data_IF_895333790122
#
_entry.id   IF_895333790122
#
_cell.length_a   1.000
_cell.length_b   1.000
_cell.length_c   1.000
_cell.angle_alpha   90.00
_cell.angle_beta   90.00
_cell.angle_gamma   90.00
#
_symmetry.space_group_name_H-M   'P 1'
#
loop_
_entity.id
_entity.type
_entity.pdbx_description
1 polymer ?
#
# COMPACT_ATOMS: atom_id res chain seq x y z
N UNK A 1 -40.16 -16.81 18.96
CA UNK A 1 -38.74 -16.39 18.52
C UNK A 1 -39.06 -15.23 18.54
N UNK A 2 -38.00 -14.65 19.19
CA UNK A 2 -37.80 -12.99 19.18
C UNK A 2 -36.32 -12.41 18.36
N UNK A 3 -36.40 -12.22 17.08
CA UNK A 3 -35.27 -11.58 16.91
C UNK A 3 -34.88 -10.27 17.16
N UNK A 4 -33.78 -10.51 17.68
CA UNK A 4 -32.86 -8.99 17.70
C UNK A 4 -32.19 -8.72 17.02
N UNK A 5 -32.26 -7.33 16.29
CA UNK A 5 -31.09 -7.05 15.52
C UNK A 5 -30.36 -5.46 15.76
N UNK A 6 -29.23 -6.16 16.35
CA UNK A 6 -28.23 -4.88 16.47
C UNK A 6 -27.29 -4.44 15.33
N UNK A 7 -27.09 -3.01 15.14
CA UNK A 7 -26.64 -2.42 14.39
C UNK A 7 -25.35 -1.51 14.93
N UNK A 8 -24.35 -1.71 14.51
CA UNK A 8 -23.10 -0.34 14.65
C UNK A 8 -22.97 0.47 13.81
N UNK A 9 -23.30 2.15 14.21
CA UNK A 9 -22.68 2.93 13.85
C UNK A 9 -20.93 3.74 14.21
N UNK A 10 -20.42 3.88 13.08
CA UNK A 10 -19.23 4.89 13.21
C UNK A 10 -19.56 6.55 12.91
N UNK A 11 -19.16 7.48 13.81
CA UNK A 11 -19.29 8.52 13.59
C UNK A 11 -17.79 9.37 12.78
N UNK A 12 -18.14 10.78 12.35
CA UNK A 12 -16.85 11.34 11.69
C UNK A 12 -15.88 11.55 12.52
N UNK A 13 -15.91 11.61 14.11
CA UNK A 13 -15.22 11.42 15.05
C UNK A 13 -13.96 10.13 15.15
N UNK A 14 -14.80 8.77 14.60
CA UNK A 14 -14.09 7.59 14.75
C UNK A 14 -12.97 7.82 13.56
N UNK A 15 -11.98 7.76 15.20
CA UNK A 15 -10.10 7.62 14.57
C UNK A 15 -9.32 6.43 15.66
N UNK A 16 -9.63 5.17 14.93
CA UNK A 16 -8.63 3.85 15.55
C UNK A 16 -7.51 4.08 15.45
N UNK A 17 -6.60 3.50 16.06
CA UNK A 17 -5.42 3.27 15.79
C UNK A 17 -4.70 1.98 15.09
N UNK A 18 -4.51 2.08 13.66
CA UNK A 18 -4.16 0.75 12.90
C UNK A 18 -4.04 -0.68 13.52
N UNK A 19 -4.38 -1.58 13.05
CA UNK A 19 -4.77 -2.75 13.55
C UNK A 19 -4.66 -3.03 14.92
N UNK A 20 -5.98 -2.28 15.72
CA UNK A 20 -6.61 -2.38 16.78
C UNK A 20 -7.76 -3.69 16.58
N UNK A 21 -8.55 -4.40 17.60
CA UNK A 21 -9.27 -4.93 17.37
C UNK A 21 -10.67 -4.22 17.95
N UNK A 22 -11.53 -4.33 17.44
CA UNK A 22 -13.03 -3.62 17.75
C UNK A 22 -13.45 -4.07 19.07
N UNK A 23 -13.31 -3.10 20.34
CA UNK A 23 -13.74 -3.49 21.22
C UNK A 23 -14.99 -2.60 21.77
N UNK A 24 -16.01 -3.06 22.10
CA UNK A 24 -17.25 -2.11 22.43
C UNK A 24 -16.69 -2.23 23.85
N UNK A 25 -17.10 -1.00 24.30
CA UNK A 25 -16.72 -0.65 26.07
C UNK A 25 -18.24 -1.38 26.78
N UNK A 26 -17.36 -1.67 28.13
CA UNK A 26 -17.87 -2.32 28.88
C UNK A 26 -17.44 -1.61 30.26
N UNK A 27 -18.64 -1.08 30.73
CA UNK A 27 -18.80 -0.66 31.97
C UNK A 27 -19.03 -1.47 33.27
N UNK A 28 -19.37 -2.72 33.40
CA UNK A 28 -19.87 -3.72 34.21
C UNK A 28 -19.98 -4.99 33.70
N UNK A 29 -20.86 -6.08 33.80
CA UNK A 29 -20.36 -7.54 33.82
C UNK A 29 -21.08 -7.99 32.72
N UNK A 30 -21.77 -7.11 31.43
CA UNK A 30 -22.19 -7.38 30.60
C UNK A 30 -22.16 -6.24 29.77
N UNK A 31 -22.64 -6.37 28.07
CA UNK A 31 -23.10 -5.10 27.64
C UNK A 31 -24.48 -4.33 27.04
N UNK A 32 -25.10 -4.48 27.24
CA UNK A 32 -26.75 -4.65 27.26
C UNK A 32 -27.41 -5.49 28.02
N UNK A 33 -28.47 -4.89 29.18
CA UNK A 33 -29.44 -5.24 29.78
C UNK A 33 -30.60 -4.72 29.51
N UNK A 34 -31.54 -5.93 29.48
CA UNK A 34 -33.55 -5.77 29.44
C UNK A 34 -33.60 -6.44 30.55
N UNK A 35 -34.11 -4.78 31.31
CA UNK A 35 -35.28 -5.71 32.05
C UNK A 35 -36.59 -5.52 32.11
N UNK A 36 -36.90 -6.46 32.27
CA UNK A 36 -38.58 -6.99 32.24
C UNK A 36 -39.27 -7.44 33.87
N UNK A 37 -40.24 -5.84 33.85
CA UNK A 37 -40.85 -6.31 35.16
C UNK A 37 -42.48 -6.81 35.12
N UNK A 38 -42.00 -7.52 35.90
CA UNK A 38 -43.40 -8.68 36.23
C UNK A 38 -42.99 -9.72 35.10
N UNK A 39 -42.69 -10.05 34.46
CA UNK A 39 -42.84 -11.49 33.46
C UNK A 39 -43.69 -12.57 33.74
N UNK A 40 -44.82 -12.68 33.53
CA UNK A 40 -45.49 -13.83 33.24
C UNK A 40 -46.60 -13.52 34.28
N UNK A 41 -46.63 -12.78 35.24
CA UNK A 41 -47.89 -12.22 36.22
C UNK A 41 -47.66 -10.71 36.39
N UNK A 42 -49.31 -10.25 36.00
CA UNK A 42 -49.54 -8.95 36.50
C UNK A 42 -49.01 -9.13 38.12
N UNK A 43 -48.39 -7.66 38.48
CA UNK A 43 -48.24 -7.21 39.56
C UNK A 43 -47.02 -7.76 40.64
N UNK A 44 -46.65 -8.93 40.22
CA UNK A 44 -45.17 -9.04 40.85
C UNK A 44 -43.84 -8.33 40.99
N UNK A 45 -43.59 -7.12 41.94
CA UNK A 45 -42.59 -6.20 41.92
C UNK A 45 -40.83 -7.13 41.49
N UNK A 46 -40.79 -8.29 41.09
CA UNK A 46 -39.65 -9.15 40.88
C UNK A 46 -39.04 -8.68 39.44
N UNK A 47 -38.26 -7.96 39.33
CA UNK A 47 -37.87 -7.53 37.82
C UNK A 47 -36.89 -8.53 37.94
N UNK A 48 -36.96 -8.88 36.34
CA UNK A 48 -35.48 -10.32 35.67
C UNK A 48 -34.60 -9.52 34.90
N UNK A 49 -33.22 -9.53 34.67
CA UNK A 49 -32.54 -9.06 33.92
C UNK A 49 -32.27 -9.47 32.72
N UNK A 50 -32.20 -9.88 31.26
CA UNK A 50 -31.44 -10.40 30.96
C UNK A 50 -30.23 -9.42 30.11
N UNK A 51 -28.97 -10.06 30.63
CA UNK A 51 -27.71 -9.44 30.26
C UNK A 51 -27.16 -10.29 28.77
N UNK A 52 -26.96 -8.92 28.02
CA UNK A 52 -26.45 -9.49 26.66
C UNK A 52 -24.75 -9.23 26.99
N UNK A 53 -24.23 -10.36 26.30
CA UNK A 53 -22.51 -9.76 26.07
C UNK A 53 -22.42 -10.27 24.98
N UNK A 54 -21.73 -9.37 23.84
CA UNK A 54 -21.13 -10.01 22.29
C UNK A 54 -19.35 -10.08 22.36
N UNK A 55 -19.41 -10.97 22.54
CA UNK A 55 -17.73 -11.07 21.81
C UNK A 55 -17.50 -10.64 20.32
N UNK A 56 -16.92 -9.79 20.35
CA UNK A 56 -16.54 -9.41 18.94
C UNK A 56 -14.94 -9.87 18.46
N UNK A 57 -15.10 -11.32 18.53
CA UNK A 57 -13.83 -12.21 17.99
C UNK A 57 -13.84 -11.87 16.32
N UNK A 58 -12.43 -11.38 15.73
CA UNK A 58 -12.26 -11.20 14.69
C UNK A 58 -12.45 -9.87 13.79
N UNK A 59 -13.51 -8.91 14.65
CA UNK A 59 -13.43 -7.52 14.05
C UNK A 59 -12.53 -6.55 14.02
N UNK A 60 -11.61 -6.86 12.81
CA UNK A 60 -10.23 -6.05 13.37
C UNK A 60 -10.28 -4.72 12.83
N UNK A 61 -9.49 -3.52 12.29
CA UNK A 61 -9.81 -2.29 11.86
C UNK A 61 -8.23 -2.38 11.17
N UNK A 62 -8.83 -2.07 9.75
CA UNK A 62 -7.47 -2.59 9.03
C UNK A 62 -7.80 -0.88 8.13
N UNK A 63 -7.16 0.14 8.67
CA UNK A 63 -7.10 1.19 8.10
C UNK A 63 -5.79 2.02 8.65
N UNK A 64 -5.42 3.18 7.60
CA UNK A 64 -5.62 2.65 6.19
C UNK A 64 -4.77 1.92 5.14
N UNK A 65 -5.89 1.18 4.18
CA UNK A 65 -4.82 0.34 3.46
C UNK A 65 -5.22 -0.14 1.93
N UNK A 66 -4.34 -0.94 1.03
CA UNK A 66 -4.56 -1.31 0.17
C UNK A 66 -4.29 -2.70 0.06
N UNK A 67 -5.59 -3.89 -0.59
CA UNK A 67 -5.24 -4.72 0.04
C UNK A 67 -4.00 -5.44 -1.29
N UNK A 68 -4.07 -5.43 -2.42
CA UNK A 68 -3.42 -5.96 -3.47
C UNK A 68 -2.13 -4.94 -4.20
N UNK A 69 -1.47 -5.10 -4.72
CA UNK A 69 -0.65 -4.30 -5.59
C UNK A 69 -0.11 -5.20 -6.81
N UNK A 70 -0.37 -4.57 -7.71
CA UNK A 70 -0.18 -5.40 -9.43
C UNK A 70 1.08 -4.19 -10.22
N UNK A 71 1.88 -5.00 -10.36
CA UNK A 71 2.75 -4.22 -11.61
C UNK A 71 2.09 -4.24 -13.27
N UNK A 72 2.23 -3.09 -13.51
CA UNK A 72 1.60 -3.01 -14.79
C UNK A 72 2.59 -2.15 -15.71
N UNK A 73 2.40 -2.47 -17.42
CA UNK A 73 3.25 -1.18 -18.22
C UNK A 73 3.17 -2.52 -19.27
N UNK A 74 3.67 -1.91 -20.74
CA UNK A 74 3.99 -2.91 -21.71
C UNK A 74 5.14 -3.69 -21.88
N UNK A 75 5.94 -3.65 -20.84
CA UNK A 75 7.08 -4.34 -21.18
C UNK A 75 6.83 -5.06 -19.42
N UNK A 76 5.91 -4.97 -18.77
CA UNK A 76 5.95 -5.83 -17.91
C UNK A 76 5.20 -7.22 -17.74
N UNK A 77 5.98 -7.91 -17.27
CA UNK A 77 6.00 -9.54 -16.89
C UNK A 77 5.76 -9.86 -15.41
N UNK A 78 4.75 -10.14 -15.24
CA UNK A 78 4.70 -10.40 -13.29
C UNK A 78 5.52 -9.38 -12.73
N UNK A 79 6.13 -9.74 -12.07
CA UNK A 79 6.72 -8.70 -11.32
C UNK A 79 8.51 -7.90 -12.16
N UNK A 80 8.65 -8.50 -13.34
CA UNK A 80 9.82 -8.03 -14.03
C UNK A 80 9.48 -6.40 -15.23
N UNK A 81 9.85 -5.86 -14.93
CA UNK A 81 10.00 -4.72 -16.22
C UNK A 81 11.10 -5.17 -17.46
N UNK A 82 10.89 -5.31 -18.63
CA UNK A 82 11.97 -5.96 -19.36
C UNK A 82 12.45 -4.34 -19.89
N UNK A 83 13.51 -3.58 -20.10
CA UNK A 83 14.30 -2.93 -19.96
C UNK A 83 14.24 -2.56 -21.81
N UNK A 84 14.67 -4.15 -22.13
CA UNK A 84 15.47 -3.72 -23.86
C UNK A 84 17.03 -3.92 -23.91
N UNK A 85 17.16 -4.14 -25.07
CA UNK A 85 18.61 -4.22 -24.92
C UNK A 85 19.13 -2.54 -25.76
N UNK A 86 20.42 -2.13 -24.86
CA UNK A 86 21.12 -0.92 -24.97
C UNK A 86 22.21 -1.37 -25.36
N UNK A 87 23.35 -0.16 -26.26
CA UNK A 87 24.57 -0.26 -26.56
C UNK A 87 25.21 0.50 -26.35
N UNK A 88 26.39 0.05 -25.87
CA UNK A 88 27.34 0.71 -24.66
C UNK A 88 27.23 1.87 -25.23
N UNK A 89 27.12 2.55 -26.50
CA UNK A 89 27.35 4.19 -26.89
C UNK A 89 26.30 4.54 -26.17
N UNK A 90 24.77 3.87 -26.12
CA UNK A 90 23.76 4.97 -25.82
C UNK A 90 23.77 4.64 -23.69
N UNK A 91 24.27 3.64 -23.57
CA UNK A 91 24.90 4.08 -21.83
C UNK A 91 25.33 5.18 -21.93
N UNK A 92 26.82 5.12 -22.04
CA UNK A 92 27.59 6.15 -21.89
C UNK A 92 27.51 7.20 -22.12
N UNK A 93 26.34 7.86 -23.47
CA UNK A 93 25.97 9.02 -23.64
C UNK A 93 25.06 9.37 -22.81
N UNK A 94 24.48 8.77 -21.87
CA UNK A 94 23.11 8.21 -21.05
C UNK A 94 21.89 8.73 -21.89
N UNK A 95 21.88 8.16 -23.08
CA UNK A 95 20.45 8.40 -23.68
C UNK A 95 19.95 7.07 -23.77
N UNK A 96 19.60 6.29 -23.09
CA UNK A 96 19.05 4.95 -23.23
C UNK A 96 17.74 5.70 -22.57
N UNK A 97 16.51 5.28 -23.43
CA UNK A 97 15.12 5.36 -23.37
C UNK A 97 14.62 4.97 -21.93
N UNK A 98 14.03 5.65 -21.50
CA UNK A 98 13.32 5.21 -20.34
C UNK A 98 11.87 4.95 -20.70
N UNK A 99 11.65 3.39 -19.94
CA UNK A 99 10.71 2.30 -19.85
C UNK A 99 9.68 2.45 -18.49
N UNK A 100 8.50 2.79 -18.79
CA UNK A 100 7.25 3.30 -18.12
C UNK A 100 6.90 2.34 -17.00
N UNK A 101 6.70 1.93 -16.37
CA UNK A 101 5.66 0.93 -15.55
C UNK A 101 4.85 1.30 -14.27
N UNK A 102 3.90 0.80 -13.72
CA UNK A 102 3.27 1.12 -12.64
C UNK A 102 2.95 0.17 -11.69
N UNK A 103 3.14 0.61 -10.19
CA UNK A 103 2.45 -0.26 -9.20
C UNK A 103 0.87 0.45 -9.00
N UNK A 104 0.32 -0.23 -9.40
CA UNK A 104 -1.23 -0.07 -9.35
C UNK A 104 -1.57 -0.80 -8.01
N UNK A 105 -2.13 -0.32 -7.21
CA UNK A 105 -2.18 -0.45 -5.50
C UNK A 105 -3.89 -0.74 -5.73
N UNK A 106 -4.39 -1.67 -5.50
CA UNK A 106 -6.15 -2.32 -5.47
C UNK A 106 -6.73 -1.98 -4.33
N UNK A 107 -8.49 -2.27 -4.53
CA UNK A 107 -9.19 -2.44 -3.01
C UNK A 107 -8.32 -1.21 -1.90
N UNK A 108 -8.10 -0.27 -2.35
CA UNK A 108 -7.33 0.69 -1.01
C UNK A 108 -8.55 1.77 -0.28
N UNK A 109 -8.45 1.68 0.77
CA UNK A 109 -8.98 2.55 2.04
C UNK A 109 -8.49 3.56 2.75
N UNK A 110 -9.54 4.42 2.68
CA UNK A 110 -9.36 6.00 3.69
C UNK A 110 -7.60 6.47 3.17
N UNK A 111 -7.32 6.05 2.11
CA UNK A 111 -5.43 6.43 2.56
C UNK A 111 -5.71 7.92 1.71
N UNK A 112 -5.36 9.05 2.71
CA UNK A 112 -4.84 10.53 2.35
C UNK A 112 -3.27 10.50 1.77
N UNK A 113 -2.19 9.78 2.30
CA UNK A 113 -1.14 10.13 1.50
C UNK A 113 -0.26 8.81 1.62
N UNK A 114 0.36 8.65 0.05
CA UNK A 114 1.18 6.98 0.61
C UNK A 114 2.90 7.41 -0.09
N UNK A 115 3.30 6.90 1.01
CA UNK A 115 4.93 7.19 0.90
C UNK A 115 5.68 6.14 0.13
N UNK A 116 6.15 6.20 -1.08
CA UNK A 116 6.93 5.32 -1.37
C UNK A 116 8.56 5.25 -1.36
N UNK A 117 9.33 4.15 -0.84
CA UNK A 117 10.61 4.21 -0.79
C UNK A 117 11.12 3.05 -1.26
N UNK A 118 12.41 3.16 -1.80
CA UNK A 118 13.23 2.08 -2.75
C UNK A 118 14.35 1.26 -1.80
N UNK A 119 14.29 0.12 -1.72
CA UNK A 119 15.65 -0.68 -0.88
C UNK A 119 15.81 -1.48 -2.14
N UNK A 120 17.11 -1.90 -1.84
CA UNK A 120 18.14 -2.92 -2.84
C UNK A 120 19.26 -3.62 -2.51
N UNK A 121 19.26 -4.40 -2.56
CA UNK A 121 20.74 -5.35 -1.85
C UNK A 121 22.05 -5.12 -3.09
N UNK A 122 22.06 -4.66 -3.70
CA UNK A 122 22.83 -4.30 -5.14
C UNK A 122 22.99 -2.85 -5.47
N UNK A 123 23.27 -1.94 -5.32
CA UNK A 123 23.58 -0.78 -5.91
C UNK A 123 24.42 -0.54 -6.98
N UNK A 124 24.41 0.92 -7.56
CA UNK A 124 25.66 1.38 -8.30
C UNK A 124 26.96 1.00 -7.50
N UNK A 125 28.45 1.10 -8.26
CA UNK A 125 29.53 1.17 -7.37
C UNK A 125 30.14 2.09 -7.31
N UNK A 126 30.06 3.23 -8.62
CA UNK A 126 30.31 4.45 -8.91
C UNK A 126 29.40 5.01 -8.81
N UNK A 127 27.82 4.90 -8.74
CA UNK A 127 27.21 5.97 -8.61
C UNK A 127 25.72 5.14 -7.55
N UNK A 128 25.50 5.19 -5.79
CA UNK A 128 24.89 4.87 -5.65
C UNK A 128 23.57 4.42 -5.56
N UNK A 129 23.27 5.54 -6.58
CA UNK A 129 21.45 6.60 -6.94
C UNK A 129 21.30 5.41 -7.64
N UNK A 130 21.65 4.42 -8.25
CA UNK A 130 21.37 3.23 -8.94
C UNK A 130 21.10 2.33 -8.89
N UNK A 131 20.38 1.29 -9.01
CA UNK A 131 20.09 -0.62 -8.99
C UNK A 131 21.39 -0.80 -9.84
N UNK A 132 22.45 -1.63 -9.33
CA UNK A 132 23.68 -2.80 -9.34
C UNK A 132 23.11 -3.48 -10.59
N UNK A 133 23.82 -4.51 -10.72
CA UNK A 133 23.66 -5.90 -11.57
C UNK A 133 23.48 -6.65 -10.37
N UNK A 134 22.96 -7.41 -10.40
CA UNK A 134 22.75 -8.91 -9.96
C UNK A 134 23.00 -9.74 -10.27
N UNK A 135 23.43 -9.91 -11.73
CA UNK A 135 24.33 -10.89 -12.73
C UNK A 135 25.35 -11.48 -12.04
N UNK A 136 26.15 -12.46 -12.13
CA UNK A 136 27.57 -12.71 -11.57
C UNK A 136 27.93 -13.91 -13.00
N UNK A 137 29.34 -13.29 -13.47
CA UNK A 137 29.81 -14.38 -14.49
C UNK A 137 30.93 -13.53 -15.22
N UNK A 138 30.76 -13.71 -16.74
CA UNK A 138 31.75 -13.56 -17.43
C UNK A 138 31.30 -12.46 -18.66
N UNK A 139 29.93 -13.19 -18.66
CA UNK A 139 28.95 -12.18 -19.88
C UNK A 139 28.22 -11.33 -18.68
N UNK A 140 28.00 -10.74 -17.79
CA UNK A 140 27.49 -9.55 -17.30
C UNK A 140 27.91 -8.26 -17.43
N UNK A 141 27.07 -7.45 -17.68
CA UNK A 141 27.64 -6.35 -17.77
C UNK A 141 27.72 -5.31 -16.70
N UNK A 142 29.33 -4.75 -17.21
CA UNK A 142 29.72 -3.61 -16.21
C UNK A 142 29.20 -2.23 -16.50
N UNK A 143 29.52 -1.47 -15.46
CA UNK A 143 29.86 0.20 -15.47
C UNK A 143 28.44 1.22 -15.67
N UNK A 144 26.94 -0.14 -15.62
CA UNK A 144 25.89 0.26 -15.83
C UNK A 144 25.08 0.47 -14.68
N UNK A 145 24.33 1.40 -14.58
CA UNK A 145 22.79 0.88 -13.33
C UNK A 145 21.66 1.11 -13.97
N UNK A 146 20.33 0.83 -12.72
CA UNK A 146 18.95 1.34 -12.78
C UNK A 146 18.96 2.68 -12.13
N UNK A 147 18.63 3.67 -13.24
CA UNK A 147 17.52 4.58 -12.46
C UNK A 147 16.33 4.66 -12.49
N UNK A 148 15.56 4.41 -11.04
CA UNK A 148 14.35 4.78 -10.80
C UNK A 148 13.68 6.32 -10.72
N UNK A 149 12.99 6.63 -11.41
CA UNK A 149 11.73 7.72 -10.70
C UNK A 149 10.51 7.90 -10.93
N UNK A 150 9.84 8.14 -9.89
CA UNK A 150 8.52 8.60 -9.82
C UNK A 150 7.49 9.44 -10.75
N UNK A 151 7.32 9.45 -11.13
CA UNK A 151 6.75 10.52 -12.29
C UNK A 151 5.88 11.58 -11.46
N UNK A 152 5.48 12.60 -11.92
CA UNK A 152 4.73 13.23 -11.70
C UNK A 152 3.27 13.46 -11.51
N UNK A 153 3.00 13.75 -10.16
CA UNK A 153 2.01 13.32 -9.84
C UNK A 153 1.13 14.86 -8.62
N UNK A 154 0.46 14.85 -8.04
CA UNK A 154 -0.30 16.16 -6.82
C UNK A 154 0.70 16.57 -6.01
N UNK A 155 1.55 15.84 -5.55
CA UNK A 155 2.71 15.83 -4.24
C UNK A 155 3.73 16.25 -5.03
N UNK A 156 4.23 15.58 -6.04
CA UNK A 156 5.78 16.26 -7.23
C UNK A 156 5.32 16.81 -8.36
N UNK A 157 5.42 17.90 -8.47
CA UNK A 157 5.41 18.72 -9.75
C UNK A 157 6.29 18.10 -10.81
N UNK A 158 7.59 17.28 -10.45
CA UNK A 158 8.39 16.89 -11.54
C UNK A 158 8.95 15.37 -11.19
N UNK A 159 9.79 14.61 -11.84
CA UNK A 159 10.33 13.67 -11.54
C UNK A 159 11.15 13.29 -10.30
N UNK A 160 10.80 12.57 -9.59
CA UNK A 160 11.32 12.09 -8.50
C UNK A 160 12.05 10.73 -7.93
N UNK A 161 13.58 11.48 -8.09
CA UNK A 161 14.70 10.14 -8.16
C UNK A 161 14.58 9.46 -6.79
N UNK A 162 13.84 8.03 -7.12
CA UNK A 162 14.29 7.07 -5.88
C UNK A 162 15.52 6.79 -5.36
N UNK A 163 15.81 7.17 -4.43
CA UNK A 163 17.38 6.79 -4.20
C UNK A 163 17.53 5.20 -3.01
N UNK A 164 18.07 4.27 -4.04
CA UNK A 164 17.95 3.11 -2.90
C UNK A 164 18.53 3.15 -1.40
N UNK A 165 17.80 2.64 -0.82
CA UNK A 165 18.43 2.05 0.79
C UNK A 165 18.41 3.79 1.57
N UNK A 166 17.83 4.68 1.07
CA UNK A 166 18.16 6.27 1.60
C UNK A 166 16.88 6.35 2.16
N UNK A 167 16.69 6.59 3.78
CA UNK A 167 15.72 7.13 4.21
C UNK A 167 14.49 8.04 4.20
N UNK A 168 15.56 9.08 3.36
CA UNK A 168 15.28 10.24 2.98
C UNK A 168 14.61 10.48 2.01
N UNK A 169 14.74 9.45 0.90
CA UNK A 169 13.84 9.03 -0.44
C UNK A 169 12.78 9.15 -0.18
N UNK A 170 11.54 9.69 -0.25
CA UNK A 170 10.42 9.06 -0.17
C UNK A 170 9.39 10.15 -1.33
N UNK A 171 9.33 8.58 -2.29
CA UNK A 171 8.39 9.45 -3.72
C UNK A 171 7.07 9.62 -2.99
N UNK A 172 6.02 10.42 -2.33
CA UNK A 172 4.91 11.10 -2.02
C UNK A 172 3.90 11.03 -2.93
N UNK A 173 2.78 10.52 -2.51
CA UNK A 173 1.29 10.48 -3.74
C UNK A 173 0.39 10.49 -2.70
N UNK A 174 -0.77 10.93 -3.19
CA UNK A 174 -2.51 10.74 -2.16
C UNK A 174 -2.88 10.14 -2.96
N UNK A 175 -4.12 9.72 -2.49
CA UNK A 175 -5.56 9.65 -2.92
C UNK A 175 -6.48 10.78 -3.68
N UNK A 176 -7.20 10.51 -4.15
CA UNK A 176 -8.43 11.74 -4.51
C UNK A 176 -9.12 10.94 -3.92
N UNK A 177 -9.59 10.42 -2.69
CA UNK A 177 -10.66 10.11 -2.20
C UNK A 177 -11.50 11.09 -1.30
N UNK A 178 -12.72 11.38 -1.84
CA UNK A 178 -13.80 12.36 -1.38
C UNK A 178 -13.82 12.49 -0.09
N UNK A 179 -14.18 11.08 0.76
CA UNK A 179 -14.23 10.73 2.25
C UNK A 179 -15.53 10.76 2.41
N UNK A 180 -16.14 10.44 1.50
CA UNK A 180 -17.63 9.54 1.41
C UNK A 180 -18.25 8.97 1.93
N UNK A 181 -17.17 7.78 2.59
CA UNK A 181 -17.34 6.71 3.27
C UNK A 181 -16.83 6.58 4.85
N UNK A 182 -17.34 6.28 5.72
CA UNK A 182 -17.30 6.64 7.40
C UNK A 182 -16.62 5.52 7.74
N UNK A 183 -15.47 4.94 6.58
CA UNK A 183 -14.52 3.84 7.05
C UNK A 183 -14.34 2.86 7.18
N UNK A 184 -15.93 2.03 6.74
CA UNK A 184 -16.34 0.55 6.72
C UNK A 184 -16.47 0.41 5.71
N UNK A 185 -15.22 -0.89 5.27
CA UNK A 185 -15.67 -1.68 4.29
C UNK A 185 -15.59 -2.93 4.67
N UNK A 186 -16.67 -3.89 3.89
CA UNK A 186 -16.61 -5.34 4.41
C UNK A 186 -15.87 -5.63 2.63
N UNK A 187 -15.02 -6.87 2.58
CA UNK A 187 -14.29 -7.55 1.59
C UNK A 187 -15.50 -8.57 1.17
N UNK A 188 -16.36 -8.97 1.72
CA UNK A 188 -17.21 -9.97 0.85
C UNK A 188 -17.98 -9.24 0.03
N UNK A 189 -18.81 -7.63 0.17
CA UNK A 189 -19.63 -7.30 0.05
C UNK A 189 -18.92 -5.59 -0.45
N UNK A 190 -18.38 -5.99 -1.55
CA UNK A 190 -17.21 -4.62 -1.65
C UNK A 190 -18.08 -3.30 -2.47
N UNK A 191 -19.50 -3.90 -2.50
CA UNK A 191 -20.24 -2.66 -3.28
C UNK A 191 -21.18 -2.04 -1.93
N UNK A 192 -21.81 -3.05 -1.04
CA UNK A 192 -22.72 -2.76 0.40
C UNK A 192 -22.41 -1.45 0.72
N UNK A 193 -21.65 -1.14 1.42
CA UNK A 193 -21.37 -0.19 2.59
C UNK A 193 -19.95 0.95 2.02
N UNK A 194 -18.68 0.55 1.02
CA UNK A 194 -17.83 1.24 1.43
C UNK A 194 -17.02 1.37 0.18
N UNK A 195 -17.14 2.55 -0.51
CA UNK A 195 -16.30 2.50 -2.04
C UNK A 195 -14.61 1.98 -1.69
N UNK A 196 -14.21 1.07 -2.07
CA UNK A 196 -12.89 1.48 -2.48
C UNK A 196 -12.27 1.77 -3.65
N UNK A 197 -10.98 2.19 -3.84
CA UNK A 197 -10.46 2.95 -4.93
C UNK A 197 -8.94 1.83 -5.75
N UNK A 198 -8.53 2.70 -6.55
CA UNK A 198 -7.23 2.65 -7.16
C UNK A 198 -6.45 3.56 -7.14
N UNK A 199 -5.31 3.14 -6.73
CA UNK A 199 -4.45 4.09 -6.93
C UNK A 199 -2.81 3.91 -8.15
N UNK A 200 -2.77 4.78 -8.59
CA UNK A 200 -1.53 4.48 -10.06
C UNK A 200 -0.22 5.11 -9.53
N UNK A 201 0.46 4.44 -8.80
CA UNK A 201 2.04 4.94 -8.64
C UNK A 201 2.84 4.54 -9.79
N UNK A 202 2.98 6.18 -10.55
CA UNK A 202 3.92 6.00 -11.60
C UNK A 202 5.42 6.23 -11.62
N UNK A 203 5.52 5.45 -12.21
CA UNK A 203 7.38 5.35 -12.07
C UNK A 203 7.98 4.99 -14.13
N UNK A 204 9.43 5.23 -13.92
CA UNK A 204 10.00 5.13 -15.14
C UNK A 204 12.01 4.26 -14.44
N UNK A 205 11.98 3.46 -15.53
CA UNK A 205 13.12 2.49 -15.11
C UNK A 205 14.13 3.26 -16.12
N UNK A 206 15.22 3.66 -16.19
CA UNK A 206 16.48 4.01 -17.00
C UNK A 206 17.28 3.52 -17.04
N UNK A 207 18.13 2.98 -17.75
CA UNK A 207 19.64 2.33 -17.98
C UNK A 207 20.59 3.73 -17.91
N UNK A 208 21.65 3.86 -16.83
CA UNK A 208 22.49 4.67 -16.97
C UNK A 208 23.74 4.24 -16.98
N UNK A 209 24.86 5.18 -17.28
CA UNK A 209 26.75 4.62 -16.62
C UNK A 209 26.68 4.88 -14.95
N UNK A 210 27.30 3.94 -14.72
CA UNK A 210 27.61 3.97 -13.18
C UNK A 210 28.48 4.89 -13.13
N UNK A 211 28.30 5.94 -12.79
CA UNK A 211 29.19 7.22 -12.82
C UNK A 211 30.29 7.29 -14.13
N UNK A 212 31.62 7.57 -13.68
CA UNK A 212 32.43 7.40 -15.02
C UNK A 212 32.68 5.86 -15.34
N UNK A 213 32.19 5.36 -14.96
CA UNK A 213 32.66 3.92 -14.83
C UNK A 213 33.06 2.92 -16.54
N UNK A 214 33.71 2.39 -17.01
CA UNK A 214 34.01 1.67 -18.06
C UNK A 214 32.68 0.53 -18.72
N UNK A 215 31.80 1.17 -19.52
CA UNK A 215 30.77 0.00 -19.68
C UNK A 215 31.18 -0.83 -20.46
N UNK A 216 30.57 -1.76 -20.11
CA UNK A 216 30.98 -3.25 -20.69
C UNK A 216 29.70 -4.07 -21.36
N UNK A 217 29.46 -5.07 -22.52
CA UNK A 217 28.33 -5.57 -22.64
C UNK A 217 28.14 -6.62 -22.13
N UNK A 218 26.98 -7.16 -21.68
CA UNK A 218 26.63 -8.10 -21.11
C UNK A 218 25.50 -8.29 -20.70
N UNK A 219 24.71 -9.60 -20.02
CA UNK A 219 23.55 -9.64 -18.92
C UNK A 219 23.60 -8.54 -18.27
N UNK A 220 22.03 -7.90 -17.99
CA UNK A 220 21.86 -6.94 -16.44
C UNK A 220 20.63 -7.18 -16.21
N UNK A 221 20.97 -7.57 -14.76
CA UNK A 221 19.44 -7.79 -13.68
C UNK A 221 19.59 -6.70 -12.68
N UNK A 222 18.26 -6.01 -12.69
CA UNK A 222 18.44 -5.66 -11.25
C UNK A 222 17.36 -6.14 -10.28
N UNK A 223 17.64 -5.71 -8.58
CA UNK A 223 16.27 -6.30 -8.31
C UNK A 223 15.84 -5.25 -7.33
N UNK A 224 14.95 -4.79 -7.04
CA UNK A 224 15.24 -4.12 -5.94
C UNK A 224 13.48 -4.14 -4.81
N UNK A 225 12.71 -3.32 -4.22
CA UNK A 225 12.07 -3.86 -3.30
C UNK A 225 11.22 -1.94 -3.11
N UNK A 226 10.08 -1.83 -3.93
CA UNK A 226 8.98 -1.08 -3.14
C UNK A 226 8.32 -1.12 -1.94
N UNK A 227 9.12 -0.53 -0.65
CA UNK A 227 8.26 0.21 0.14
C UNK A 227 7.20 1.35 0.53
N UNK A 228 5.71 0.55 0.19
CA UNK A 228 4.75 1.15 0.51
C UNK A 228 4.19 1.36 1.92
N UNK A 229 4.11 3.01 2.12
CA UNK A 229 3.38 2.74 3.60
C UNK A 229 2.47 3.87 3.12
N UNK A 230 0.82 3.68 3.60
CA UNK A 230 -0.36 4.40 3.95
C UNK A 230 -0.71 5.61 5.32
N UNK A 231 -0.84 6.84 5.38
CA UNK A 231 -1.43 7.50 6.52
C UNK A 231 -2.73 8.15 5.70
#
# INVERSE_FOLDING_TARGET
MHDATVEFYTDSSFNPAPNTNVQLKHTGDYLYSFANEGPGVPNVSASKMLKIDFNLTDINIQLPTCFTSILLGESVTRSTVNLGEYTVGQITSDSATPVNFQISLQNCVRISSIKTKLKSNVVGVNNPLLLGNTLTGTDDAKGAGVLIEGLPNSKNSQNFTLKPNDETSSYNDAEDDPGENNGIYNPDYPNANGRTTTQDLKFQATLKRDGNATVKPGGFKATSTFQVTYE
#
